data_IF_710344734834
#
_entry.id   IF_710344734834
#
_cell.length_a   1.000
_cell.length_b   1.000
_cell.length_c   1.000
_cell.angle_alpha   90.00
_cell.angle_beta   90.00
_cell.angle_gamma   90.00
#
_symmetry.space_group_name_H-M   'P 1'
#
loop_
_entity.id
_entity.type
_entity.pdbx_description
1 polymer ?
#
# COMPACT_ATOMS: atom_id res chain seq x y z
N UNK A 1 -2.01 17.15 18.52
CA UNK A 1 -3.02 16.35 18.77
C UNK A 1 -2.95 15.61 18.47
N UNK A 2 -3.03 15.11 16.41
CA UNK A 2 -2.85 13.69 15.44
C UNK A 2 -1.35 13.28 16.17
N UNK A 3 -0.07 13.55 16.33
CA UNK A 3 1.36 13.22 17.12
C UNK A 3 0.43 11.72 17.98
N UNK A 4 0.12 12.27 19.23
CA UNK A 4 -0.36 11.63 20.11
C UNK A 4 -1.49 10.58 19.77
N UNK A 5 -2.76 10.60 19.28
CA UNK A 5 -3.62 10.05 18.51
C UNK A 5 -2.78 8.55 17.45
N UNK A 6 -1.70 9.10 16.88
CA UNK A 6 -1.16 8.16 16.53
C UNK A 6 -0.21 7.30 17.33
N UNK A 7 0.48 7.99 18.22
CA UNK A 7 1.18 7.24 19.09
C UNK A 7 0.45 6.33 20.04
N UNK A 8 -1.14 6.50 20.08
CA UNK A 8 -1.90 5.97 20.92
C UNK A 8 -2.31 4.62 19.83
N UNK A 9 -2.67 4.76 18.52
CA UNK A 9 -2.97 4.18 17.58
C UNK A 9 -2.04 3.22 17.26
N UNK A 10 -0.99 3.07 17.27
CA UNK A 10 0.50 2.29 16.94
C UNK A 10 0.47 1.14 18.33
N UNK A 11 -0.18 1.52 19.69
CA UNK A 11 -0.46 0.74 20.85
C UNK A 11 -1.37 -0.43 20.20
N UNK A 12 -1.84 -0.58 19.47
CA UNK A 12 -3.03 -1.43 19.34
C UNK A 12 -2.00 -2.52 18.35
N UNK A 13 -2.11 -3.79 18.81
CA UNK A 13 -1.05 -4.54 17.83
C UNK A 13 -2.29 -5.32 17.03
N UNK A 14 -2.59 -4.47 15.94
CA UNK A 14 -3.91 -5.28 14.75
C UNK A 14 -2.78 -5.59 13.70
N UNK A 15 -1.59 -6.81 14.11
CA UNK A 15 -0.95 -7.65 13.30
C UNK A 15 -2.17 -8.68 12.42
N UNK A 16 -2.03 -8.20 11.59
CA UNK A 16 -2.34 -9.67 10.25
C UNK A 16 -1.22 -10.78 10.04
N UNK A 17 -1.98 -11.46 9.69
CA UNK A 17 -1.25 -12.74 9.42
C UNK A 17 -2.12 -13.67 8.17
N UNK A 18 -0.76 -14.16 7.33
CA UNK A 18 -1.32 -15.11 5.92
C UNK A 18 -2.70 -16.02 6.51
N UNK A 19 -2.48 -16.52 7.39
CA UNK A 19 -3.24 -17.46 8.37
C UNK A 19 -3.94 -16.69 9.81
N UNK A 20 -5.39 -16.47 8.98
CA UNK A 20 -5.93 -15.43 9.99
C UNK A 20 -6.47 -16.21 11.16
N UNK A 21 -6.41 -17.50 11.37
CA UNK A 21 -6.40 -18.01 12.68
C UNK A 21 -5.24 -17.28 13.87
N UNK A 22 -4.48 -16.79 13.22
CA UNK A 22 -3.15 -16.14 14.44
C UNK A 22 -3.47 -14.69 14.71
N UNK A 23 -4.60 -14.33 14.15
CA UNK A 23 -4.97 -12.92 14.44
C UNK A 23 -5.76 -12.41 16.04
N UNK A 24 -5.13 -11.54 16.61
CA UNK A 24 -5.67 -11.51 17.55
C UNK A 24 -6.56 -10.43 17.15
N UNK A 25 -7.99 -11.24 17.11
CA UNK A 25 -9.25 -10.10 16.69
C UNK A 25 -9.46 -8.78 17.60
N UNK A 26 -9.39 -9.45 19.08
CA UNK A 26 -9.42 -8.28 19.79
C UNK A 26 -8.94 -7.14 20.13
N UNK A 27 -7.79 -6.98 19.42
CA UNK A 27 -6.76 -5.98 19.03
C UNK A 27 -7.36 -4.69 17.60
N UNK A 28 -8.41 -5.55 16.97
CA UNK A 28 -9.37 -4.54 16.09
C UNK A 28 -10.52 -3.96 16.76
N UNK A 29 -11.00 -4.91 17.49
CA UNK A 29 -11.69 -4.18 18.57
C UNK A 29 -11.71 -3.61 19.28
N UNK A 30 -10.66 -3.57 19.88
CA UNK A 30 -10.32 -2.34 21.27
C UNK A 30 -10.01 -0.86 19.86
N UNK A 31 -9.31 -0.92 18.71
CA UNK A 31 -8.83 0.06 17.84
C UNK A 31 -10.17 0.54 17.18
N UNK A 32 -11.29 -0.27 17.13
CA UNK A 32 -12.50 0.66 16.69
C UNK A 32 -13.41 1.36 17.93
N UNK A 33 -13.26 0.67 19.01
CA UNK A 33 -13.42 1.38 20.24
C UNK A 33 -12.98 2.78 20.38
N UNK A 34 -11.46 2.36 20.76
CA UNK A 34 -10.90 3.87 20.81
C UNK A 34 -11.20 5.17 19.88
N UNK A 35 -11.12 4.47 18.13
CA UNK A 35 -11.51 5.94 16.98
C UNK A 35 -12.50 6.01 17.45
N UNK A 36 -13.78 5.26 18.10
CA UNK A 36 -15.05 5.89 18.21
C UNK A 36 -15.10 6.89 19.56
N UNK A 37 -14.21 6.84 20.52
CA UNK A 37 -14.36 7.63 21.50
C UNK A 37 -13.36 8.87 21.67
N UNK A 38 -12.65 8.92 20.46
CA UNK A 38 -11.42 9.58 20.25
C UNK A 38 -11.79 10.36 18.86
N UNK A 39 -13.10 10.24 18.32
CA UNK A 39 -13.46 11.43 17.13
C UNK A 39 -14.83 11.05 17.01
N UNK A 40 -15.17 11.62 18.44
CA UNK A 40 -17.16 11.12 18.46
C UNK A 40 -17.86 12.07 17.38
N UNK A 41 -17.28 13.15 16.85
CA UNK A 41 -17.97 14.43 15.93
C UNK A 41 -18.05 13.66 14.52
N UNK A 42 -16.30 12.70 13.97
CA UNK A 42 -16.48 11.94 12.96
C UNK A 42 -17.78 10.80 12.94
N UNK A 43 -17.67 10.29 14.27
CA UNK A 43 -18.79 9.19 14.17
C UNK A 43 -20.36 10.39 14.10
N UNK A 44 -20.50 11.02 14.55
CA UNK A 44 -21.85 11.59 14.37
C UNK A 44 -22.04 11.78 13.18
N UNK A 45 -21.50 12.07 12.37
CA UNK A 45 -21.31 12.64 10.85
C UNK A 45 -21.43 11.96 10.01
N UNK A 46 -20.98 10.75 10.29
CA UNK A 46 -20.53 9.56 9.16
C UNK A 46 -21.83 8.25 9.72
N UNK A 47 -21.84 7.54 8.97
CA UNK A 47 -22.47 5.93 9.08
C UNK A 47 -21.23 5.20 8.92
N UNK A 48 -21.15 4.20 10.11
CA UNK A 48 -20.10 3.44 9.94
C UNK A 48 -20.83 1.26 10.13
N UNK A 49 -20.39 0.94 8.81
CA UNK A 49 -20.13 -0.50 8.85
C UNK A 49 -19.19 -1.22 8.82
N UNK A 50 -19.14 -2.66 9.57
CA UNK A 50 -18.42 -3.19 9.49
C UNK A 50 -18.22 -4.30 8.73
N UNK A 51 -17.65 -4.62 7.29
CA UNK A 51 -17.48 -6.00 6.56
C UNK A 51 -16.50 -7.11 7.02
N UNK A 52 -16.82 -8.03 6.42
CA UNK A 52 -15.98 -8.96 6.61
C UNK A 52 -15.35 -9.40 7.73
N UNK A 53 -15.86 -9.10 8.50
CA UNK A 53 -15.20 -9.32 10.18
C UNK A 53 -14.58 -7.83 10.79
N UNK A 54 -13.50 -6.97 10.01
CA UNK A 54 -13.24 -5.91 10.78
C UNK A 54 -12.40 -4.88 9.81
N UNK A 55 -13.36 -5.07 8.84
CA UNK A 55 -12.84 -3.89 7.86
C UNK A 55 -13.87 -2.56 8.08
N UNK A 56 -13.57 -1.82 7.84
CA UNK A 56 -14.24 -0.59 8.07
C UNK A 56 -14.92 0.09 7.24
N UNK A 57 -16.27 0.44 6.54
CA UNK A 57 -16.89 1.59 5.61
C UNK A 57 -17.03 2.34 6.07
N UNK A 58 -16.87 4.00 6.26
CA UNK A 58 -17.77 4.92 6.90
C UNK A 58 -18.24 5.92 5.52
N UNK A 59 -18.89 6.44 5.60
CA UNK A 59 -19.71 6.79 4.43
C UNK A 59 -20.28 7.97 5.34
N UNK A 60 -19.64 9.37 4.70
CA UNK A 60 -20.15 11.00 5.56
C UNK A 60 -21.12 11.44 4.13
N UNK A 61 -22.28 11.25 4.40
CA UNK A 61 -23.57 12.06 2.90
C UNK A 61 -23.16 13.21 2.19
N UNK A 62 -22.81 13.32 1.39
CA UNK A 62 -23.11 14.93 0.85
C UNK A 62 -24.14 15.24 0.58
N UNK A 63 -24.17 16.72 0.16
CA UNK A 63 -25.45 17.12 0.53
C UNK A 63 -25.90 17.49 -1.31
N UNK A 64 -25.27 17.32 -2.22
CA UNK A 64 -25.13 17.61 -3.63
C UNK A 64 -25.64 15.43 -4.62
N UNK A 65 -26.56 15.22 -4.19
CA UNK A 65 -26.66 13.46 -4.94
C UNK A 65 -26.27 13.19 -6.10
N UNK A 66 -26.29 14.40 -7.34
CA UNK A 66 -25.41 14.61 -8.42
C UNK A 66 -24.18 14.44 -8.95
N UNK A 67 -23.09 14.15 -7.35
CA UNK A 67 -21.40 14.50 -7.53
C UNK A 67 -21.29 13.08 -7.14
N UNK A 68 -20.40 11.86 -7.44
CA UNK A 68 -20.16 10.77 -7.63
C UNK A 68 -19.27 10.84 -6.34
N UNK A 69 -19.41 10.02 -4.97
CA UNK A 69 -18.60 10.03 -4.20
C UNK A 69 -17.25 9.53 -4.39
N UNK A 70 -16.48 10.11 -3.39
CA UNK A 70 -14.87 10.45 -3.29
C UNK A 70 -14.78 8.93 -2.25
N UNK A 71 -13.79 8.33 -2.39
CA UNK A 71 -13.15 6.94 -1.27
C UNK A 71 -11.78 7.71 -1.06
N UNK A 72 -11.91 7.62 0.05
CA UNK A 72 -10.12 7.53 0.74
C UNK A 72 -9.96 6.50 1.58
N UNK A 73 -9.03 6.12 1.30
CA UNK A 73 -8.27 4.17 2.17
C UNK A 73 -7.22 4.78 2.97
N UNK A 74 -7.47 3.78 4.04
CA UNK A 74 -6.15 3.91 4.91
C UNK A 74 -6.66 2.41 5.36
N UNK A 75 -4.99 1.25 5.98
CA UNK A 75 -5.37 0.01 6.29
C UNK A 75 -5.23 0.06 7.68
N UNK A 76 -5.75 -0.75 8.57
CA UNK A 76 -5.50 -0.24 9.93
C UNK A 76 -4.67 -1.67 10.70
N UNK A 77 -4.96 -2.77 9.68
CA UNK A 77 -3.77 -3.83 10.02
C UNK A 77 -2.34 -3.59 10.04
N UNK A 78 -1.43 -4.07 10.63
CA UNK A 78 0.43 -4.37 10.37
C UNK A 78 1.03 -5.53 10.31
N UNK A 79 1.61 -5.86 9.47
CA UNK A 79 2.74 -6.65 9.28
C UNK A 79 3.84 -7.02 10.82
N UNK A 80 3.69 -8.35 11.08
CA UNK A 80 4.76 -8.83 12.64
C UNK A 80 5.73 -8.37 12.57
N UNK A 81 6.08 -8.03 13.61
CA UNK A 81 7.66 -8.13 13.82
C UNK A 81 8.26 -9.17 13.43
N UNK A 82 9.76 -8.68 12.72
CA UNK A 82 10.38 -10.40 12.50
C UNK A 82 11.06 -10.90 13.69
N UNK A 83 10.86 -12.57 14.17
CA UNK A 83 11.48 -12.29 15.24
C UNK A 83 12.73 -12.54 15.26
N UNK A 84 13.60 -12.56 15.71
CA UNK A 84 14.54 -12.00 16.56
C UNK A 84 15.86 -10.49 15.89
N UNK A 85 14.63 -9.64 15.50
CA UNK A 85 14.61 -8.40 15.37
C UNK A 85 14.36 -7.55 16.00
N UNK A 86 13.93 -7.81 17.45
CA UNK A 86 13.51 -6.96 18.46
C UNK A 86 14.34 -6.21 18.66
N UNK A 87 15.66 -6.39 19.22
CA UNK A 87 16.62 -5.72 19.93
C UNK A 87 17.34 -4.09 18.60
N UNK A 88 16.62 -4.46 16.75
CA UNK A 88 17.25 -3.25 16.63
C UNK A 88 16.20 -2.28 16.47
N UNK A 89 15.06 -2.18 17.26
CA UNK A 89 14.00 -1.17 17.75
C UNK A 89 14.55 -0.06 18.85
N UNK A 90 14.78 1.14 18.54
CA UNK A 90 15.46 2.04 19.27
C UNK A 90 14.00 2.12 20.22
N UNK A 91 13.20 1.73 19.96
CA UNK A 91 11.75 1.68 20.70
C UNK A 91 11.09 0.73 20.91
N UNK A 92 10.24 0.00 21.78
CA UNK A 92 9.83 -0.79 21.09
C UNK A 92 8.36 -0.82 20.17
N UNK A 93 8.54 -2.04 19.20
CA UNK A 93 7.81 -1.70 17.98
C UNK A 93 6.44 -1.52 18.31
N UNK A 94 5.30 -1.19 19.34
CA UNK A 94 4.18 -1.17 19.65
C UNK A 94 4.18 -0.27 21.36
N UNK A 95 5.26 0.55 21.12
CA UNK A 95 5.25 1.66 22.91
C UNK A 95 4.93 2.96 22.12
N UNK A 96 4.49 2.95 20.86
CA UNK A 96 3.97 4.58 20.55
C UNK A 96 4.69 5.57 20.75
N UNK A 97 5.56 5.53 21.30
CA UNK A 97 6.67 6.47 21.76
C UNK A 97 7.09 7.81 20.68
N UNK A 98 6.29 9.13 21.59
CA UNK A 98 6.71 10.57 21.14
C UNK A 98 8.30 10.84 21.42
N UNK A 99 9.56 10.96 20.57
CA UNK A 99 10.51 11.29 20.53
C UNK A 99 11.33 11.51 19.25
N UNK A 100 12.35 12.64 19.70
CA UNK A 100 12.51 13.65 18.42
C UNK A 100 11.98 14.28 17.27
N UNK A 101 10.31 14.22 17.80
CA UNK A 101 9.73 14.87 16.88
C UNK A 101 9.02 13.86 15.86
N UNK A 102 9.33 12.49 16.19
CA UNK A 102 8.63 12.13 15.04
C UNK A 102 8.05 10.62 16.30
N UNK A 103 6.68 10.14 15.86
CA UNK A 103 6.04 8.60 16.33
C UNK A 103 6.94 7.59 16.15
N UNK A 104 7.24 6.61 17.15
CA UNK A 104 8.10 5.51 17.07
C UNK A 104 7.03 4.30 17.12
N UNK A 105 6.99 3.93 15.94
CA UNK A 105 6.19 2.21 15.99
C UNK A 105 6.34 1.40 14.92
N UNK A 106 5.66 0.33 15.00
CA UNK A 106 5.30 -0.32 13.93
C UNK A 106 3.50 0.55 13.88
N UNK A 107 3.48 0.90 12.08
CA UNK A 107 2.16 0.73 11.99
C UNK A 107 2.39 2.51 11.86
N UNK A 108 3.65 3.30 12.41
CA UNK A 108 3.56 4.78 12.65
C UNK A 108 3.67 5.43 11.00
N UNK A 109 4.00 4.47 9.90
CA UNK A 109 3.91 5.32 8.95
C UNK A 109 3.09 4.40 8.11
N UNK A 110 2.96 3.35 7.64
CA UNK A 110 2.25 1.99 7.43
C UNK A 110 1.25 0.91 7.76
N UNK A 111 0.41 1.60 7.73
CA UNK A 111 -0.82 2.84 7.08
C UNK A 111 -1.49 3.74 8.77
N UNK A 112 -1.14 3.67 9.78
CA UNK A 112 -1.85 4.07 10.85
C UNK A 112 -2.00 5.87 10.70
N UNK A 113 -0.60 5.86 10.13
CA UNK A 113 -0.54 7.75 10.12
C UNK A 113 -1.58 7.75 8.78
N UNK A 114 -2.01 7.76 8.09
CA UNK A 114 -3.22 8.01 6.98
C UNK A 114 -4.28 7.76 7.67
N UNK A 115 -4.50 6.59 8.45
CA UNK A 115 -6.34 6.43 9.20
C UNK A 115 -6.37 7.11 10.39
N UNK A 116 -4.89 7.70 11.15
CA UNK A 116 -5.26 9.06 12.05
C UNK A 116 -5.34 10.28 11.32
N UNK A 117 -4.42 10.50 10.35
CA UNK A 117 -4.88 11.74 9.40
C UNK A 117 -5.86 12.14 8.85
N UNK A 118 -6.71 11.21 8.25
CA UNK A 118 -8.22 11.13 7.96
C UNK A 118 -9.16 11.80 8.79
N UNK A 119 -8.85 10.58 9.87
CA UNK A 119 -10.58 10.96 10.98
C UNK A 119 -9.81 12.16 12.28
N UNK A 120 -9.00 12.98 11.92
CA UNK A 120 -8.29 13.81 12.63
C UNK A 120 -8.73 15.34 11.29
N UNK A 121 -8.87 15.02 10.46
CA UNK A 121 -9.13 16.08 9.53
C UNK A 121 -11.32 16.08 9.31
N UNK A 122 -11.44 15.02 9.50
CA UNK A 122 -12.92 14.69 9.47
C UNK A 122 -13.51 15.25 10.51
N UNK A 123 -12.92 15.07 11.87
CA UNK A 123 -13.50 15.62 13.03
C UNK A 123 -13.38 17.32 13.39
N UNK A 124 -12.08 17.09 12.51
CA UNK A 124 -12.25 19.22 12.72
C UNK A 124 -13.17 19.45 12.20
N UNK A 125 -13.22 19.03 10.62
CA UNK A 125 -14.56 19.62 9.78
C UNK A 125 -15.79 19.40 10.04
N UNK A 126 -16.11 18.54 11.01
CA UNK A 126 -17.31 17.94 11.61
C UNK A 126 -17.63 18.86 12.74
N UNK A 127 -16.70 19.13 13.45
CA UNK A 127 -17.02 20.23 15.00
C UNK A 127 -17.26 21.39 14.07
N UNK A 128 -16.30 22.03 12.55
CA UNK A 128 -16.49 23.55 12.55
C UNK A 128 -17.87 23.59 11.35
N UNK A 129 -18.67 22.12 11.58
CA UNK A 129 -19.87 22.58 10.33
C UNK A 129 -20.14 22.02 9.47
N UNK A 130 -18.68 21.43 8.82
CA UNK A 130 -18.84 21.54 7.35
C UNK A 130 -19.42 20.11 6.51
N UNK A 131 -20.24 20.24 5.68
CA UNK A 131 -20.86 19.63 4.57
C UNK A 131 -20.27 19.46 3.43
N UNK A 132 -19.72 17.87 3.28
CA UNK A 132 -19.47 18.10 1.99
C UNK A 132 -20.20 18.26 0.77
N UNK A 133 -19.90 18.47 -0.91
CA UNK A 133 -21.02 18.43 -1.62
C UNK A 133 -21.14 17.06 -2.07
N UNK A 134 -19.80 16.27 -2.44
CA UNK A 134 -20.29 14.58 -2.63
C UNK A 134 -19.75 14.33 -1.13
N UNK A 135 -20.29 12.92 -1.81
CA UNK A 135 -20.57 11.67 -0.19
C UNK A 135 -19.04 11.65 -0.03
N UNK A 136 -18.45 11.51 0.77
CA UNK A 136 -16.39 10.91 0.75
C UNK A 136 -17.43 9.17 2.23
N UNK A 137 -16.08 8.46 1.22
CA UNK A 137 -16.30 7.06 1.74
C UNK A 137 -14.96 6.72 2.16
N UNK A 138 -14.73 6.27 3.25
CA UNK A 138 -13.74 6.34 4.09
C UNK A 138 -13.55 4.35 4.61
N UNK A 139 -12.85 3.71 3.47
CA UNK A 139 -12.40 2.52 3.73
C UNK A 139 -11.31 2.19 4.57
N UNK A 140 -11.23 1.27 5.34
CA UNK A 140 -9.81 0.73 6.71
C UNK A 140 -10.28 -0.43 6.34
N UNK A 141 -9.06 -1.61 5.30
CA UNK A 141 -9.38 -2.12 5.52
C UNK A 141 -8.36 -3.33 7.00
N UNK A 142 -8.42 -4.79 7.09
CA UNK A 142 -8.45 -4.98 8.38
C UNK A 142 -6.71 -6.18 8.16
N UNK A 143 -6.62 -6.23 7.02
CA UNK A 143 -5.61 -7.52 6.41
C UNK A 143 -4.87 -6.85 4.99
N UNK A 144 -4.80 -5.84 5.01
CA UNK A 144 -4.28 -5.29 3.59
C UNK A 144 -2.81 -6.22 3.46
N UNK A 145 -2.20 -6.16 4.64
CA UNK A 145 -0.46 -6.64 4.52
C UNK A 145 -0.54 -8.65 4.37
N UNK A 146 -1.86 -9.12 4.69
CA UNK A 146 -2.11 -10.22 5.08
C UNK A 146 -3.07 -10.83 3.12
N UNK A 147 -3.36 -9.91 2.45
CA UNK A 147 -4.05 -9.98 1.35
C UNK A 147 -4.88 -9.34 0.93
N UNK A 148 -5.81 -9.18 2.04
CA UNK A 148 -6.92 -7.30 1.31
C UNK A 148 -8.51 -8.04 1.22
N UNK A 149 -8.67 -8.92 1.81
CA UNK A 149 -10.04 -9.48 1.84
C UNK A 149 -11.22 -8.96 2.02
N UNK A 150 -10.36 -8.10 2.74
CA UNK A 150 -11.36 -6.89 3.68
C UNK A 150 -11.71 -6.00 2.50
N UNK A 151 -10.84 -5.28 2.02
CA UNK A 151 -10.81 -4.23 0.94
C UNK A 151 -11.99 -5.00 -0.26
N UNK A 152 -11.41 -6.08 -0.40
CA UNK A 152 -12.11 -6.65 -1.98
C UNK A 152 -13.71 -7.00 -1.56
N UNK A 153 -14.24 -7.48 -0.39
CA UNK A 153 -15.01 -7.57 0.14
C UNK A 153 -16.26 -5.58 0.45
N UNK A 154 -15.34 -5.21 0.79
CA UNK A 154 -16.05 -3.48 0.70
C UNK A 154 -16.17 -3.16 -0.86
N UNK A 155 -15.14 -3.27 -1.59
CA UNK A 155 -15.33 -3.24 -3.05
C UNK A 155 -16.34 -3.97 -3.67
N UNK A 156 -16.71 -4.61 -3.86
CA UNK A 156 -18.25 -5.71 -3.81
C UNK A 156 -19.05 -5.35 -3.06
N UNK A 157 -19.23 -4.78 -1.80
CA UNK A 157 -20.53 -4.37 -1.11
C UNK A 157 -20.88 -3.16 -1.91
N UNK A 158 -19.60 -2.09 -2.28
CA UNK A 158 -20.15 -0.64 -3.21
C UNK A 158 -20.19 -1.26 -4.61
N UNK A 159 -20.11 -1.87 -5.15
CA UNK A 159 -20.73 -2.50 -6.61
C UNK A 159 -22.26 -2.77 -6.51
N UNK A 160 -22.46 -4.10 -5.54
CA UNK A 160 -23.90 -4.51 -5.32
C UNK A 160 -24.67 -3.51 -4.92
N UNK A 161 -24.01 -1.96 -4.49
CA UNK A 161 -24.88 -0.90 -4.13
C UNK A 161 -24.90 0.19 -5.42
N UNK A 162 -24.79 0.18 -6.21
CA UNK A 162 -23.70 0.75 -7.68
C UNK A 162 -23.75 1.92 -7.04
N UNK A 163 -22.55 1.90 -6.13
CA UNK A 163 -22.10 3.08 -5.75
C UNK A 163 -20.29 3.11 -6.91
N UNK A 164 -20.17 3.99 -7.41
CA UNK A 164 -19.15 4.54 -8.34
C UNK A 164 -18.63 5.60 -7.91
N UNK A 165 -17.62 5.49 -6.74
CA UNK A 165 -16.38 6.73 -6.69
C UNK A 165 -15.76 7.53 -7.74
N UNK A 166 -15.92 8.61 -7.86
CA UNK A 166 -14.82 9.68 -8.64
C UNK A 166 -13.22 9.04 -8.70
N UNK A 167 -13.13 9.03 -7.55
CA UNK A 167 -11.75 8.40 -7.84
C UNK A 167 -11.60 7.80 -6.23
N UNK A 168 -10.63 7.34 -6.31
CA UNK A 168 -10.29 6.28 -4.30
C UNK A 168 -8.92 6.76 -4.83
N UNK A 169 -8.44 7.29 -3.01
CA UNK A 169 -7.16 7.60 -2.83
C UNK A 169 -7.00 6.86 -1.74
N UNK A 170 -5.34 6.18 -1.97
CA UNK A 170 -5.03 5.13 -0.81
C UNK A 170 -3.22 5.61 -0.86
N UNK A 171 -2.59 5.02 -0.01
CA UNK A 171 -1.47 4.98 0.14
C UNK A 171 -0.32 4.89 -1.24
N UNK A 172 0.67 4.15 -0.80
CA UNK A 172 1.99 4.11 -1.49
C UNK A 172 3.02 5.06 -2.07
N UNK A 173 2.63 6.38 -2.84
CA UNK A 173 3.90 7.40 -3.19
C UNK A 173 4.14 8.25 -2.45
N UNK A 174 5.33 9.39 -2.56
CA UNK A 174 6.01 10.40 -1.17
C UNK A 174 6.19 11.30 -2.16
N UNK A 175 7.09 12.36 -1.80
CA UNK A 175 7.27 13.21 -2.39
C UNK A 175 8.96 13.07 -2.04
N UNK A 176 9.58 13.01 -3.41
CA UNK A 176 10.70 12.55 -2.77
C UNK A 176 11.63 14.02 -3.29
N UNK A 177 12.65 14.44 -2.51
CA UNK A 177 13.37 15.62 -1.89
C UNK A 177 14.10 15.92 -2.98
N UNK A 178 14.57 15.01 -3.60
CA UNK A 178 15.76 15.12 -5.18
C UNK A 178 15.27 14.56 -5.68
N UNK A 179 14.44 14.47 -6.94
CA UNK A 179 14.33 13.67 -7.72
C UNK A 179 15.00 13.38 -8.74
N UNK A 180 15.79 12.33 -8.83
CA UNK A 180 17.01 12.28 -9.79
C UNK A 180 16.91 12.85 -11.19
N UNK A 181 15.55 12.36 -11.66
CA UNK A 181 15.34 13.69 -13.28
C UNK A 181 15.24 14.74 -13.13
N UNK A 182 15.16 15.42 -11.84
CA UNK A 182 15.18 16.79 -11.75
C UNK A 182 16.16 17.97 -10.95
N UNK A 183 16.89 16.89 -9.95
CA UNK A 183 17.37 17.73 -9.04
C UNK A 183 16.79 18.26 -8.01
N UNK A 184 14.92 18.17 -7.75
CA UNK A 184 14.27 18.66 -6.72
C UNK A 184 12.97 18.56 -6.14
N UNK A 185 12.08 19.06 -5.33
CA UNK A 185 11.04 17.92 -4.60
C UNK A 185 10.09 17.60 -6.12
N UNK A 186 9.25 16.58 -5.94
CA UNK A 186 9.03 16.21 -6.86
C UNK A 186 7.59 15.25 -5.54
N UNK A 187 6.32 15.60 -5.91
CA UNK A 187 5.35 14.84 -4.73
C UNK A 187 5.11 13.76 -6.16
N UNK A 188 5.04 12.12 -6.35
CA UNK A 188 4.58 11.47 -7.14
C UNK A 188 3.17 10.80 -6.70
N UNK A 189 2.37 10.41 -7.27
CA UNK A 189 0.94 10.15 -7.86
C UNK A 189 0.79 8.61 -8.55
N UNK A 190 0.76 7.40 -7.68
CA UNK A 190 0.50 6.34 -8.16
C UNK A 190 -0.66 6.19 -8.94
N UNK A 191 -0.66 5.96 -10.12
CA UNK A 191 -1.77 5.60 -10.83
C UNK A 191 -2.49 4.21 -11.35
N UNK A 192 -0.83 3.40 -10.83
CA UNK A 192 -1.62 1.77 -11.51
C UNK A 192 -0.68 0.96 -10.52
N UNK A 193 -1.26 0.18 -10.67
CA UNK A 193 -0.38 -0.79 -9.94
C UNK A 193 0.24 -2.27 -10.58
N UNK A 194 1.10 -2.38 -10.25
CA UNK A 194 1.46 -4.07 -11.20
C UNK A 194 0.69 -5.25 -10.33
N UNK A 195 0.25 -6.17 -11.54
CA UNK A 195 -0.28 -7.91 -11.14
C UNK A 195 0.43 -8.26 -9.81
N UNK A 196 -0.17 -8.93 -9.12
CA UNK A 196 0.58 -9.57 -7.82
C UNK A 196 0.15 -11.22 -8.31
N UNK A 197 1.05 -11.54 -8.28
CA UNK A 197 0.73 -13.77 -8.28
C UNK A 197 1.51 -14.33 -7.71
N UNK A 198 1.38 -15.07 -6.66
CA UNK A 198 2.08 -16.03 -6.21
C UNK A 198 2.46 -17.84 -6.97
N UNK A 199 3.57 -18.23 -7.75
CA UNK A 199 3.83 -19.15 -8.22
C UNK A 199 4.15 -20.77 -7.09
N UNK A 200 3.99 -21.52 -7.45
CA UNK A 200 4.18 -22.48 -6.22
C UNK A 200 4.71 -23.76 -7.67
N UNK A 201 5.89 -23.70 -7.49
CA UNK A 201 7.18 -24.49 -8.18
C UNK A 201 6.81 -26.04 -7.19
N UNK A 202 6.69 -27.18 -7.74
CA UNK A 202 6.89 -28.48 -7.12
C UNK A 202 7.24 -29.65 -8.42
N UNK A 203 8.46 -29.79 -7.54
CA UNK A 203 9.17 -31.08 -8.07
C UNK A 203 8.95 -32.32 -7.58
N UNK A 204 8.32 -33.45 -8.00
CA UNK A 204 7.96 -35.01 -7.28
C UNK A 204 9.27 -35.49 -8.14
N UNK A 205 9.62 -36.50 -6.97
CA UNK A 205 10.61 -37.30 -7.23
C UNK A 205 11.04 -38.81 -6.27
N UNK A 206 11.14 -39.68 -6.75
CA UNK A 206 11.36 -41.22 -5.81
C UNK A 206 12.30 -40.73 -4.53
N UNK A 207 11.64 -41.53 -3.93
CA UNK A 207 12.91 -41.31 -2.09
C UNK A 207 13.96 -42.45 -2.74
N UNK A 208 14.87 -41.95 -2.17
CA UNK A 208 16.07 -43.14 -2.27
C UNK A 208 16.99 -43.02 -0.64
N UNK A 209 18.26 -43.57 -0.64
CA UNK A 209 19.00 -43.85 0.73
C UNK A 209 20.27 -43.03 0.03
N UNK A 210 20.51 -41.69 0.69
CA UNK A 210 21.22 -40.56 0.76
C UNK A 210 22.75 -41.33 0.21
N UNK A 211 23.18 -42.44 0.45
CA UNK A 211 24.80 -42.83 0.38
C UNK A 211 24.65 -44.06 -1.34
N UNK A 212 23.45 -43.97 -2.14
CA UNK A 212 22.83 -44.25 -3.40
C UNK A 212 22.04 -43.13 -3.96
N UNK A 213 22.49 -42.16 -3.88
CA UNK A 213 21.31 -40.60 -4.88
C UNK A 213 20.99 -41.43 -6.77
N UNK A 214 19.76 -41.27 -7.12
CA UNK A 214 19.78 -40.82 -8.03
C UNK A 214 20.12 -40.02 -9.00
N UNK A 215 20.79 -39.84 -10.55
CA UNK A 215 21.73 -38.97 -11.20
C UNK A 215 20.89 -37.51 -11.07
N UNK A 216 19.46 -37.79 -10.73
CA UNK A 216 18.61 -36.55 -10.97
C UNK A 216 17.81 -36.56 -9.63
N UNK A 217 18.16 -35.92 -8.13
CA UNK A 217 17.55 -35.41 -7.19
C UNK A 217 15.83 -34.11 -7.75
N UNK A 218 14.69 -34.66 -6.74
CA UNK A 218 13.93 -33.63 -7.20
C UNK A 218 14.32 -32.33 -6.28
N UNK A 219 15.50 -32.03 -5.57
CA UNK A 219 15.53 -30.29 -5.25
C UNK A 219 16.49 -30.24 -6.17
N UNK A 220 17.40 -31.23 -7.11
CA UNK A 220 18.26 -30.43 -8.52
C UNK A 220 17.56 -30.07 -9.25
N UNK A 221 16.15 -30.81 -9.57
CA UNK A 221 15.23 -31.12 -10.74
C UNK A 221 14.23 -29.36 -10.39
N UNK A 222 14.27 -29.17 -8.95
CA UNK A 222 13.68 -27.81 -8.30
C UNK A 222 14.31 -26.94 -8.77
N UNK A 223 15.18 -26.53 -8.55
CA UNK A 223 16.54 -25.18 -8.18
C UNK A 223 16.64 -25.35 -9.66
N UNK A 224 16.84 -25.83 -11.11
CA UNK A 224 17.07 -25.95 -12.70
C UNK A 224 15.29 -24.90 -12.32
N UNK A 225 14.50 -25.08 -12.01
CA UNK A 225 13.20 -24.63 -12.41
C UNK A 225 13.22 -23.16 -11.96
N UNK A 226 13.83 -23.14 -10.55
CA UNK A 226 13.34 -21.53 -10.01
C UNK A 226 14.26 -20.89 -10.79
N UNK A 227 15.89 -21.74 -11.41
CA UNK A 227 16.95 -20.73 -11.89
C UNK A 227 16.61 -20.16 -13.65
N UNK A 228 15.47 -21.23 -14.07
CA UNK A 228 15.27 -20.90 -15.22
C UNK A 228 14.13 -19.65 -15.65
N UNK A 229 13.16 -19.35 -14.35
CA UNK A 229 12.36 -18.80 -14.22
C UNK A 229 12.74 -17.37 -13.72
N UNK A 230 13.76 -17.36 -12.58
CA UNK A 230 14.87 -16.22 -12.59
C UNK A 230 15.60 -15.26 -13.97
N UNK A 231 16.06 -16.60 -14.40
CA UNK A 231 16.98 -15.78 -15.81
C UNK A 231 16.36 -15.88 -16.77
N UNK A 232 14.85 -15.27 -16.94
CA UNK A 232 13.67 -14.90 -18.00
C UNK A 232 13.02 -13.96 -17.33
N UNK A 233 13.19 -12.51 -16.72
CA UNK A 233 12.54 -11.60 -16.35
C UNK A 233 11.51 -11.38 -17.45
N UNK A 234 10.47 -10.30 -17.47
CA UNK A 234 9.86 -9.95 -18.53
C UNK A 234 10.79 -9.04 -18.78
N UNK A 235 9.89 -8.94 -20.19
CA UNK A 235 11.33 -7.60 -20.77
C UNK A 235 10.89 -6.04 -19.86
N UNK A 236 12.10 -5.30 -20.26
CA UNK A 236 11.84 -4.19 -20.33
C UNK A 236 11.35 -2.95 -21.30
N UNK A 237 9.76 -2.19 -20.92
CA UNK A 237 9.43 -1.43 -22.11
C UNK A 237 9.03 -0.25 -21.44
N UNK A 238 9.35 1.07 -22.10
CA UNK A 238 8.98 2.20 -22.28
C UNK A 238 7.85 2.49 -22.33
N UNK A 239 6.66 2.37 -21.96
CA UNK A 239 5.07 2.56 -21.68
C UNK A 239 4.66 2.56 -20.29
N UNK A 240 3.10 2.97 -20.63
CA UNK A 240 2.35 2.84 -19.61
C UNK A 240 2.84 3.68 -18.63
N UNK A 241 2.30 4.17 -17.09
CA UNK A 241 2.67 5.10 -15.77
C UNK A 241 3.99 5.76 -16.03
N UNK A 242 4.82 4.92 -15.55
CA UNK A 242 6.54 5.15 -16.02
C UNK A 242 6.90 5.76 -17.09
N UNK A 243 6.52 5.71 -18.32
CA UNK A 243 7.18 6.36 -19.29
C UNK A 243 6.33 7.69 -19.54
N UNK A 244 4.98 7.57 -19.00
CA UNK A 244 3.91 9.03 -18.80
C UNK A 244 4.73 9.72 -17.57
N UNK A 245 5.13 9.34 -16.68
CA UNK A 245 5.36 10.33 -15.68
C UNK A 245 7.15 10.71 -16.54
N UNK A 246 8.04 10.18 -17.57
CA UNK A 246 9.12 10.80 -17.60
C UNK A 246 8.86 11.58 -18.49
N UNK A 247 7.86 11.43 -19.51
CA UNK A 247 7.13 12.26 -20.23
C UNK A 247 7.07 13.93 -19.83
N UNK A 248 6.58 13.47 -19.16
CA UNK A 248 5.53 14.52 -18.15
C UNK A 248 6.71 15.26 -17.43
N UNK A 249 7.74 14.54 -16.91
CA UNK A 249 8.59 15.51 -15.88
C UNK A 249 9.65 15.45 -16.99
N UNK A 250 10.15 15.19 -18.08
CA UNK A 250 10.89 15.76 -18.91
C UNK A 250 11.37 17.25 -19.24
N UNK A 251 9.91 18.00 -19.48
CA UNK A 251 10.16 19.32 -20.07
C UNK A 251 10.96 20.30 -18.70
N UNK A 252 11.29 19.65 -17.75
CA UNK A 252 11.33 20.15 -16.93
C UNK A 252 13.25 19.74 -16.50
N UNK A 253 13.21 18.71 -17.35
CA UNK A 253 14.67 17.99 -16.89
C UNK A 253 15.61 18.39 -17.46
N UNK A 254 17.03 18.10 -17.81
CA UNK A 254 18.25 18.62 -18.65
C UNK A 254 17.80 18.28 -20.10
N UNK A 255 18.97 19.48 -20.50
CA UNK A 255 18.62 19.17 -22.07
C UNK A 255 18.86 17.48 -22.91
N UNK A 256 20.05 16.86 -22.24
CA UNK A 256 20.04 15.29 -22.40
C UNK A 256 19.03 14.81 -22.69
N UNK A 257 17.93 14.58 -21.40
CA UNK A 257 16.48 14.31 -21.05
C UNK A 257 15.56 14.25 -22.14
N UNK A 258 15.68 15.95 -22.47
CA UNK A 258 14.44 16.84 -23.18
C UNK A 258 14.61 15.93 -24.50
N UNK A 259 16.02 15.88 -24.93
CA UNK A 259 16.47 15.47 -26.39
C UNK A 259 16.17 14.00 -26.76
N UNK A 260 15.98 12.95 -25.71
CA UNK A 260 15.76 11.90 -25.84
C UNK A 260 14.82 11.57 -25.38
N UNK A 261 13.62 12.47 -24.65
CA UNK A 261 11.91 11.98 -24.70
C UNK A 261 11.89 12.24 -25.87
N UNK A 262 12.02 13.78 -26.38
CA UNK A 262 11.27 13.98 -27.47
C UNK A 262 11.96 12.84 -28.63
N UNK A 263 12.49 12.14 -29.20
CA UNK A 263 13.11 11.69 -30.07
C UNK A 263 12.93 9.83 -29.50
N UNK A 264 11.83 9.93 -28.49
CA UNK A 264 12.09 8.99 -27.83
C UNK A 264 11.75 7.49 -29.05
N UNK A 265 11.38 7.80 -29.97
CA UNK A 265 10.96 6.48 -31.28
C UNK A 265 12.60 6.08 -31.62
N UNK A 266 13.45 6.83 -31.63
CA UNK A 266 14.50 6.62 -32.06
C UNK A 266 15.92 5.96 -30.66
N UNK A 267 15.01 6.54 -29.47
CA UNK A 267 16.13 6.66 -28.20
C UNK A 267 15.78 5.71 -27.08
N UNK A 268 14.46 5.06 -27.39
CA UNK A 268 13.94 4.16 -26.05
C UNK A 268 14.77 3.14 -25.92
N UNK A 269 15.87 2.53 -26.68
CA UNK A 269 16.42 1.09 -26.14
C UNK A 269 17.54 1.90 -24.86
N UNK A 270 17.99 3.25 -25.07
CA UNK A 270 18.88 3.74 -24.00
C UNK A 270 17.82 4.65 -22.89
N UNK A 271 16.76 4.83 -23.33
CA UNK A 271 15.96 5.22 -22.36
C UNK A 271 15.87 3.65 -21.34
N UNK A 272 15.48 3.27 -22.01
CA UNK A 272 15.22 1.71 -20.95
C UNK A 272 16.34 1.45 -20.22
N UNK A 273 17.36 1.85 -21.34
CA UNK A 273 18.91 1.11 -20.22
C UNK A 273 19.00 2.23 -19.50
N UNK A 274 19.01 3.54 -19.26
CA UNK A 274 19.09 4.32 -18.45
C UNK A 274 18.60 4.39 -17.06
N UNK A 275 17.07 4.22 -17.08
CA UNK A 275 16.10 3.95 -16.04
C UNK A 275 16.21 2.17 -15.52
N UNK A 276 16.47 1.21 -16.49
CA UNK A 276 16.48 0.39 -16.10
C UNK A 276 17.57 -0.26 -15.40
N UNK A 277 18.98 1.00 -14.88
CA UNK A 277 19.97 0.37 -14.14
C UNK A 277 19.65 0.45 -13.03
N UNK A 278 18.54 0.69 -12.10
CA UNK A 278 18.46 0.89 -11.03
C UNK A 278 17.22 -0.08 -11.10
N UNK A 279 17.63 -1.17 -10.00
CA UNK A 279 16.56 -1.61 -9.41
C UNK A 279 15.02 -1.37 -9.56
N UNK A 280 14.69 -0.28 -8.73
CA UNK A 280 13.08 0.34 -8.78
C UNK A 280 12.75 1.11 -10.17
N UNK A 281 14.09 1.55 -10.88
CA UNK A 281 13.62 2.16 -12.13
C UNK A 281 13.95 0.61 -13.15
N UNK A 282 14.13 -0.73 -13.38
CA UNK A 282 13.69 -1.80 -14.00
C UNK A 282 12.25 -2.21 -13.44
N UNK A 283 12.21 -1.96 -12.19
CA UNK A 283 10.96 -2.54 -11.80
C UNK A 283 9.99 -1.76 -12.10
N UNK A 284 9.96 -0.96 -12.39
CA UNK A 284 8.65 0.28 -13.16
C UNK A 284 8.88 0.37 -15.04
N UNK A 285 9.85 -0.11 -15.27
CA UNK A 285 9.79 -0.56 -16.60
C UNK A 285 9.72 -1.72 -17.25
N UNK A 286 9.38 -2.96 -16.14
CA UNK A 286 8.86 -4.66 -16.24
C UNK A 286 7.22 -4.56 -16.52
N UNK A 287 6.97 -4.84 -17.98
CA UNK A 287 5.09 -4.87 -17.63
C UNK A 287 4.54 -6.25 -17.37
N UNK A 288 3.25 -6.06 -16.85
CA UNK A 288 2.90 -7.02 -16.48
C UNK A 288 1.71 -7.44 -17.53
#
# INVERSE_FOLDING_TARGET
RAARHLSEAVRFRTISHQDASQNDVAEWDRLHAWLQETYPAAHAAMTREVVAGHTLVYTWPGNDPARAPISLMAHQDVVPVTPGTESNWRHGPFDGVLDEGAVWGRGSVDNKSSLIALFEAIEALAVDGFAPAASVIVLSGHDEEAGGSGAAAAAALLRDRDVHAEFALDEGLAVVADFPLLGRPVALIGIAEKGYGTLRVTAAAAGGHSSAPPSETGVATLARAVLAITERPFELRFQGPAADMVRTLAPEAGFAVKLAVANEWLLEPLLIRQIGATPAGAASLHTT
#
